data_IF_675442358279
#
_entry.id   IF_675442358279
#
_cell.length_a   1.000
_cell.length_b   1.000
_cell.length_c   1.000
_cell.angle_alpha   90.00
_cell.angle_beta   90.00
_cell.angle_gamma   90.00
#
_symmetry.space_group_name_H-M   'P 1'
#
loop_
_entity.id
_entity.type
_entity.pdbx_description
1 polymer ?
#
# COMPACT_ATOMS: atom_id res chain seq x y z
N UNK A 1 -2.10 22.53 16.29
CA UNK A 1 -1.00 21.52 16.03
C UNK A 1 -1.65 20.19 16.88
N UNK A 2 -1.59 19.32 15.64
CA UNK A 2 -1.56 17.77 15.70
C UNK A 2 -0.46 17.19 16.58
N UNK A 3 -0.91 16.33 17.77
CA UNK A 3 -0.27 16.01 18.50
C UNK A 3 0.40 14.53 18.08
N UNK A 4 1.70 14.05 18.18
CA UNK A 4 2.21 12.95 18.03
C UNK A 4 3.13 12.59 18.60
N UNK A 5 4.02 10.85 18.35
CA UNK A 5 5.06 10.66 19.10
C UNK A 5 6.04 10.07 17.99
N UNK A 6 7.03 10.37 18.44
CA UNK A 6 8.60 9.53 17.33
C UNK A 6 8.23 8.32 17.47
N UNK A 7 8.52 7.64 16.97
CA UNK A 7 9.02 5.94 17.33
C UNK A 7 10.67 5.79 16.42
N UNK A 8 10.94 4.69 17.25
CA UNK A 8 12.28 4.38 16.49
C UNK A 8 11.82 3.55 15.23
N UNK A 9 12.26 3.43 13.98
CA UNK A 9 11.86 2.48 12.87
C UNK A 9 11.60 1.36 13.19
N UNK A 10 12.23 0.12 14.32
CA UNK A 10 12.42 -0.68 14.23
C UNK A 10 10.98 -1.16 15.14
N UNK A 11 10.05 -0.07 15.69
CA UNK A 11 8.92 -0.37 16.63
C UNK A 11 7.74 -0.18 15.28
N UNK A 12 7.84 0.31 13.88
CA UNK A 12 7.05 0.91 13.13
C UNK A 12 6.15 -0.46 13.03
N UNK A 13 7.04 -2.02 12.75
CA UNK A 13 6.01 -2.99 12.92
C UNK A 13 4.88 -3.56 13.61
N UNK A 14 5.06 -3.16 14.68
CA UNK A 14 4.46 -3.54 16.24
C UNK A 14 3.50 -2.38 16.54
N UNK A 15 3.91 -1.31 16.20
CA UNK A 15 3.34 0.07 16.26
C UNK A 15 1.72 -0.19 15.23
N UNK A 16 0.43 0.86 15.34
CA UNK A 16 -0.19 0.79 15.08
C UNK A 16 -0.13 1.02 13.45
N UNK A 17 0.91 1.38 12.64
CA UNK A 17 1.51 2.10 11.51
C UNK A 17 1.73 0.37 11.01
N UNK A 18 1.94 -0.49 11.74
CA UNK A 18 2.36 -1.62 11.12
C UNK A 18 1.15 -2.26 10.28
N UNK A 19 -0.12 -1.57 10.74
CA UNK A 19 -1.07 -2.48 10.03
C UNK A 19 -1.78 -1.58 9.09
N UNK A 20 -1.20 -0.74 8.63
CA UNK A 20 -1.42 0.55 7.45
C UNK A 20 -1.27 0.49 6.40
N UNK A 21 -2.01 1.09 5.29
CA UNK A 21 -1.50 1.21 4.17
C UNK A 21 -0.62 2.25 4.05
N UNK A 22 0.31 2.39 3.00
CA UNK A 22 0.91 3.66 2.61
C UNK A 22 0.69 3.90 1.83
N UNK A 23 -0.72 5.38 2.13
CA UNK A 23 -1.29 6.07 0.62
C UNK A 23 -0.52 7.13 0.25
N UNK A 24 0.38 7.52 0.30
CA UNK A 24 1.31 8.36 -0.32
C UNK A 24 1.75 7.35 -1.48
N UNK A 25 1.80 6.23 -1.31
CA UNK A 25 2.75 5.04 -2.39
C UNK A 25 2.08 5.20 -3.85
N UNK A 26 2.85 5.76 -4.86
CA UNK A 26 2.92 5.05 -5.86
C UNK A 26 2.45 3.94 -6.85
N UNK A 27 2.76 3.05 -6.01
CA UNK A 27 1.94 1.81 -5.77
C UNK A 27 0.71 1.97 -6.22
N UNK A 28 0.09 2.66 -5.36
CA UNK A 28 -1.43 3.31 -5.30
C UNK A 28 -2.05 3.94 -6.38
N UNK A 29 -1.04 4.45 -7.05
CA UNK A 29 -1.69 5.58 -8.31
C UNK A 29 -1.59 6.92 -7.62
N UNK A 30 -0.87 6.50 -6.27
CA UNK A 30 -0.49 8.37 -5.72
C UNK A 30 0.45 9.08 -6.67
N UNK A 31 0.56 10.34 -6.93
CA UNK A 31 0.96 11.25 -7.52
C UNK A 31 1.37 12.46 -7.47
N UNK A 32 2.64 13.37 -7.63
CA UNK A 32 3.20 14.40 -7.86
C UNK A 32 2.16 15.43 -8.23
N UNK A 33 1.59 16.10 -8.13
CA UNK A 33 0.64 16.86 -8.90
C UNK A 33 1.02 18.66 -9.11
N UNK A 34 2.07 18.91 -8.14
CA UNK A 34 2.66 20.22 -7.92
C UNK A 34 3.85 20.01 -7.21
N UNK A 35 4.90 20.59 -7.60
CA UNK A 35 5.94 21.15 -6.47
C UNK A 35 7.14 22.38 -6.79
N UNK A 36 7.53 23.07 -5.92
CA UNK A 36 8.24 24.06 -6.14
C UNK A 36 9.36 23.88 -6.92
N UNK A 37 10.43 22.60 -6.16
CA UNK A 37 11.96 23.02 -7.57
C UNK A 37 11.88 21.45 -6.97
N UNK A 38 12.72 21.26 -8.07
CA UNK A 38 13.02 19.58 -8.44
C UNK A 38 14.73 20.11 -8.76
N UNK A 39 15.29 20.53 -8.45
CA UNK A 39 16.75 20.94 -9.55
C UNK A 39 17.80 19.87 -9.25
N UNK A 40 17.84 19.04 -8.47
CA UNK A 40 18.84 18.11 -8.07
C UNK A 40 17.98 16.68 -8.10
N UNK A 41 16.62 16.51 -7.74
CA UNK A 41 16.33 15.26 -7.88
C UNK A 41 14.54 15.34 -7.64
N UNK A 42 14.00 14.72 -8.56
CA UNK A 42 12.47 14.61 -8.52
C UNK A 42 11.51 14.28 -7.18
N UNK A 43 10.74 14.95 -7.05
CA UNK A 43 9.55 14.61 -6.31
C UNK A 43 8.65 12.85 -6.12
N UNK A 44 8.88 12.97 -7.36
CA UNK A 44 8.27 11.61 -7.29
C UNK A 44 9.24 10.33 -7.15
N UNK A 45 10.28 10.61 -6.66
CA UNK A 45 11.38 9.58 -6.04
C UNK A 45 10.85 9.59 -4.24
N UNK A 46 9.91 10.37 -3.38
CA UNK A 46 9.76 10.38 -2.31
C UNK A 46 8.50 9.31 -2.49
N UNK A 47 8.00 9.21 -3.09
CA UNK A 47 6.40 8.34 -3.31
C UNK A 47 7.02 7.07 -3.84
N UNK A 48 8.14 6.88 -4.08
CA UNK A 48 8.76 5.27 -4.61
C UNK A 48 8.53 3.81 -3.84
N UNK A 49 7.29 3.14 -3.86
CA UNK A 49 7.75 2.17 -2.63
C UNK A 49 8.68 1.59 -2.46
N UNK A 50 9.58 1.41 -3.39
CA UNK A 50 11.58 0.42 -2.92
C UNK A 50 11.86 0.99 -1.91
N UNK A 51 12.47 0.75 -1.10
CA UNK A 51 13.57 1.89 -0.38
C UNK A 51 14.88 2.62 -1.55
N UNK A 52 15.33 4.11 -1.10
CA UNK A 52 15.90 4.46 -1.54
C UNK A 52 17.33 3.83 -1.75
N UNK A 53 17.65 4.02 -3.07
CA UNK A 53 19.46 3.32 -3.19
C UNK A 53 20.63 4.36 -3.59
N UNK A 54 21.57 3.85 -2.55
CA UNK A 54 22.69 4.43 -2.32
C UNK A 54 23.69 4.31 -4.26
N UNK A 55 24.23 5.65 -4.80
CA UNK A 55 24.88 5.37 -6.00
C UNK A 55 26.17 6.10 -6.12
N UNK A 56 26.93 5.91 -4.78
CA UNK A 56 28.43 7.09 -4.78
C UNK A 56 28.91 6.64 -6.51
N UNK A 57 29.53 8.27 -6.98
CA UNK A 57 30.15 8.62 -7.85
C UNK A 57 29.28 8.88 -9.04
N UNK A 58 27.99 8.37 -8.70
CA UNK A 58 27.07 8.72 -10.09
C UNK A 58 26.99 9.81 -10.27
N UNK A 59 27.00 10.97 -11.39
CA UNK A 59 26.68 11.97 -11.42
C UNK A 59 25.25 12.49 -12.27
N UNK A 60 25.04 13.39 -12.52
CA UNK A 60 23.83 13.58 -13.74
C UNK A 60 24.06 15.12 -13.60
N UNK A 61 23.56 15.81 -14.66
CA UNK A 61 23.83 17.03 -15.16
C UNK A 61 23.92 18.11 -13.74
N UNK A 62 22.65 17.83 -12.82
CA UNK A 62 22.33 18.72 -11.96
C UNK A 62 23.04 18.62 -10.64
N UNK A 63 24.49 17.55 -10.61
CA UNK A 63 25.09 16.96 -9.85
C UNK A 63 24.60 15.22 -9.05
N UNK A 64 25.64 15.13 -8.35
CA UNK A 64 25.28 13.82 -7.60
C UNK A 64 23.71 13.76 -7.84
N UNK A 65 23.82 12.21 -8.21
CA UNK A 65 22.26 11.32 -8.50
C UNK A 65 22.34 10.96 -7.28
N UNK A 66 20.61 11.46 -7.10
CA UNK A 66 19.89 11.03 -6.00
C UNK A 66 18.84 10.83 -5.90
N UNK A 67 18.76 9.10 -4.95
CA UNK A 67 17.30 8.60 -4.82
C UNK A 67 16.11 9.14 -4.02
N UNK A 68 16.48 10.53 -4.19
CA UNK A 68 15.06 11.19 -3.34
C UNK A 68 14.66 12.11 -4.00
N UNK A 69 13.64 13.20 -3.08
CA UNK A 69 13.79 14.73 -3.73
C UNK A 69 14.35 15.52 -3.07
N UNK A 70 15.62 16.59 -4.10
CA UNK A 70 16.17 17.45 -3.33
C UNK A 70 16.23 18.87 -4.77
N UNK A 71 16.12 19.79 -3.19
CA UNK A 71 15.55 21.15 -3.65
C UNK A 71 16.92 22.18 -4.26
N UNK A 72 16.91 23.12 -4.94
CA UNK A 72 18.32 24.14 -5.19
C UNK A 72 18.09 24.76 -3.47
N UNK A 73 19.47 24.83 -3.76
CA UNK A 73 20.03 25.16 -2.17
C UNK A 73 19.89 27.40 -1.83
N UNK A 74 19.43 27.45 -0.70
CA UNK A 74 19.60 28.94 -0.50
C UNK A 74 18.21 29.47 -0.43
N UNK A 75 16.67 28.93 -0.35
CA UNK A 75 15.20 28.63 -0.26
C UNK A 75 15.19 30.05 0.88
N UNK A 76 14.73 31.13 0.52
CA UNK A 76 14.33 32.00 1.96
C UNK A 76 13.30 31.73 2.43
N UNK A 77 12.43 30.78 2.35
CA UNK A 77 11.14 29.96 2.55
C UNK A 77 11.29 28.94 2.88
N UNK A 78 10.72 28.22 2.04
CA UNK A 78 10.70 27.07 2.22
C UNK A 78 10.07 26.20 0.62
N UNK A 79 10.38 25.12 0.74
CA UNK A 79 9.93 24.02 -0.48
C UNK A 79 8.99 22.95 -0.21
N UNK A 80 8.08 22.87 -1.27
CA UNK A 80 6.99 21.80 -1.01
C UNK A 80 6.30 21.20 -2.05
N UNK A 81 6.44 20.12 -2.10
CA UNK A 81 5.32 19.35 -2.79
C UNK A 81 4.17 18.50 -2.47
N UNK A 82 3.34 18.54 -3.21
CA UNK A 82 1.68 18.15 -3.09
C UNK A 82 1.65 16.63 -4.20
N UNK A 83 0.76 15.82 -3.29
CA UNK A 83 0.65 14.68 -3.47
C UNK A 83 -0.50 14.52 -3.41
N UNK A 84 -1.14 14.13 -4.76
CA UNK A 84 -2.51 13.41 -4.73
C UNK A 84 -2.70 12.06 -4.69
N UNK A 85 -3.24 11.74 -4.00
CA UNK A 85 -3.36 10.21 -3.26
C UNK A 85 -4.13 9.34 -4.33
N UNK A 86 -3.83 8.31 -4.55
CA UNK A 86 -4.71 6.74 -5.38
C UNK A 86 -5.58 7.08 -4.64
N UNK A 87 -5.89 6.78 -3.44
CA UNK A 87 -7.14 6.14 -2.44
C UNK A 87 -7.27 7.75 -1.94
N UNK A 88 -8.86 8.19 -1.69
CA UNK A 88 -8.72 8.42 -0.18
C UNK A 88 -8.43 7.99 1.11
N UNK A 89 -7.99 8.48 2.42
CA UNK A 89 -7.94 8.44 3.46
C UNK A 89 -7.90 9.01 4.54
N UNK A 90 -7.56 7.86 5.35
CA UNK A 90 -7.44 8.62 6.98
C UNK A 90 -5.88 8.44 7.43
N UNK A 91 -5.53 9.15 8.08
CA UNK A 91 -3.99 8.81 8.06
C UNK A 91 -3.95 8.95 9.83
N UNK A 92 -2.89 7.27 10.47
CA UNK A 92 -2.96 7.48 11.53
C UNK A 92 -0.59 8.14 11.72
N UNK A 93 -0.10 8.09 10.88
CA UNK A 93 1.01 8.32 11.22
C UNK A 93 2.31 8.89 9.86
N UNK A 94 3.58 8.86 10.14
CA UNK A 94 4.23 9.39 8.77
C UNK A 94 5.31 8.62 8.78
N UNK A 95 6.02 8.32 7.30
CA UNK A 95 7.29 8.31 8.01
C UNK A 95 8.72 9.43 6.92
N UNK A 96 9.52 9.97 7.44
CA UNK A 96 10.03 10.89 6.68
C UNK A 96 11.30 10.61 5.96
N UNK A 97 12.03 9.89 5.20
CA UNK A 97 13.10 9.25 5.49
C UNK A 97 14.28 10.08 4.69
N UNK A 98 15.48 10.36 5.37
CA UNK A 98 16.10 10.96 4.35
C UNK A 98 17.93 10.38 4.71
N UNK A 99 17.31 8.82 4.13
CA UNK A 99 18.86 8.06 3.86
C UNK A 99 19.59 8.60 2.48
N UNK A 100 21.00 8.45 2.91
CA UNK A 100 21.94 9.07 1.81
C UNK A 100 22.19 10.50 1.92
N UNK A 101 21.26 11.28 2.63
CA UNK A 101 21.18 12.52 3.25
C UNK A 101 22.11 12.75 3.87
N UNK A 102 23.42 13.00 3.80
CA UNK A 102 24.27 13.16 5.10
C UNK A 102 24.88 14.90 5.08
N UNK A 103 23.83 15.49 5.43
CA UNK A 103 24.48 17.64 5.51
C UNK A 103 23.49 18.00 4.37
N UNK A 104 23.11 17.45 3.45
CA UNK A 104 21.72 18.18 2.89
C UNK A 104 20.87 17.98 2.65
N UNK A 105 19.76 17.05 3.94
CA UNK A 105 19.15 16.32 4.37
C UNK A 105 18.08 17.65 4.51
N UNK A 106 16.41 17.94 4.07
CA UNK A 106 15.98 19.07 4.57
C UNK A 106 15.73 18.94 6.35
N UNK A 107 16.14 20.27 6.84
CA UNK A 107 16.77 20.12 8.44
C UNK A 107 15.32 19.89 9.07
N UNK A 108 14.29 20.66 8.56
CA UNK A 108 13.06 20.26 9.25
C UNK A 108 11.33 19.49 7.71
N UNK A 109 10.60 19.22 8.38
CA UNK A 109 9.68 19.08 7.53
C UNK A 109 8.73 19.29 8.36
N UNK A 110 6.98 20.17 7.51
CA UNK A 110 5.70 19.35 8.48
C UNK A 110 4.82 18.91 7.14
N UNK A 111 3.47 18.60 7.42
CA UNK A 111 2.63 17.99 6.51
C UNK A 111 1.65 18.40 6.87
N UNK A 112 1.08 18.83 5.53
CA UNK A 112 -0.47 19.13 5.60
C UNK A 112 -1.59 18.47 4.81
N UNK A 113 -2.94 18.13 4.77
CA UNK A 113 -3.87 17.84 3.96
C UNK A 113 -5.17 18.35 3.44
N UNK A 114 -5.52 17.82 2.45
CA UNK A 114 -6.73 19.14 1.68
C UNK A 114 -8.00 17.94 1.31
N UNK A 115 -8.63 18.23 0.82
CA UNK A 115 -9.78 17.65 0.02
C UNK A 115 -10.20 18.48 -0.89
N UNK A 116 -9.31 17.95 -2.36
CA UNK A 116 -9.38 18.88 -3.60
C UNK A 116 -10.70 18.88 -4.04
N UNK A 117 -11.21 19.12 -4.45
CA UNK A 117 -12.47 18.50 -5.51
C UNK A 117 -11.60 18.24 -6.62
N UNK A 118 -12.78 17.34 -7.78
CA UNK A 118 -12.49 16.78 -8.55
C UNK A 118 -12.26 17.60 -10.11
N UNK A 119 -11.13 18.06 -11.05
CA UNK A 119 -10.93 19.14 -11.78
C UNK A 119 -10.26 20.37 -11.08
N UNK A 120 -10.55 20.56 -9.50
CA UNK A 120 -10.04 21.70 -9.14
C UNK A 120 -8.28 21.21 -9.28
N UNK A 121 -7.28 22.91 -9.87
CA UNK A 121 -6.41 22.97 -9.11
C UNK A 121 -5.58 22.77 -7.36
N UNK A 122 -5.01 22.11 -7.34
CA UNK A 122 -4.69 22.25 -5.86
C UNK A 122 -3.67 23.39 -5.14
N UNK A 123 -3.19 23.98 -6.26
CA UNK A 123 -2.52 24.96 -6.02
C UNK A 123 -3.24 26.45 -5.59
N UNK A 124 -4.84 26.33 -5.79
CA UNK A 124 -5.41 27.24 -5.65
C UNK A 124 -5.90 27.55 -4.29
N UNK A 125 -5.59 28.88 -4.14
CA UNK A 125 -5.92 29.95 -2.65
C UNK A 125 -7.23 29.25 -2.12
N UNK A 126 -8.21 28.51 -2.68
CA UNK A 126 -9.68 28.13 -2.27
C UNK A 126 -9.39 26.91 -1.64
N UNK A 127 -8.41 26.80 -1.71
CA UNK A 127 -7.98 24.86 -1.42
C UNK A 127 -7.43 25.39 0.34
N UNK A 128 -8.44 24.49 0.92
CA UNK A 128 -7.91 24.56 2.84
C UNK A 128 -6.97 23.82 2.73
N UNK A 129 -5.61 23.85 3.22
CA UNK A 129 -5.13 22.86 4.20
C UNK A 129 -4.88 22.82 5.78
N UNK A 130 -4.99 22.16 6.02
CA UNK A 130 -5.12 21.58 7.29
C UNK A 130 -3.39 20.80 7.48
N UNK A 131 -2.95 21.54 8.43
CA UNK A 131 -1.65 20.66 9.56
C UNK A 131 -1.98 19.44 10.02
N UNK A 132 -1.33 18.67 9.34
CA UNK A 132 -1.62 16.76 10.47
C UNK A 132 -0.65 16.79 10.66
N UNK A 133 1.14 17.02 10.13
CA UNK A 133 2.13 16.66 11.24
C UNK A 133 2.82 18.38 11.50
N UNK A 134 2.90 18.81 12.60
CA UNK A 134 3.57 19.86 12.89
C UNK A 134 4.86 20.04 12.32
N UNK A 135 5.76 21.01 12.32
CA UNK A 135 7.31 21.19 12.09
C UNK A 135 7.91 20.39 12.61
N UNK A 136 8.29 19.47 12.09
CA UNK A 136 9.53 18.70 12.92
C UNK A 136 11.03 18.89 12.36
N UNK A 137 12.14 17.80 13.30
CA UNK A 137 13.11 18.09 12.78
C UNK A 137 13.79 16.56 12.50
N UNK A 138 14.60 16.18 11.51
CA UNK A 138 14.49 15.69 10.43
C UNK A 138 16.21 15.08 10.65
N UNK A 139 16.98 14.41 11.28
CA UNK A 139 18.23 14.06 11.38
C UNK A 139 18.87 13.56 9.94
N UNK A 140 19.88 13.32 9.79
CA UNK A 140 20.63 13.23 8.16
C UNK A 140 20.70 11.30 8.13
N UNK A 141 20.48 11.02 7.04
CA UNK A 141 20.25 9.58 6.78
C UNK A 141 19.61 8.57 8.01
N UNK A 142 18.29 8.89 8.16
CA UNK A 142 17.45 7.69 9.15
C UNK A 142 16.31 8.18 8.68
N UNK A 143 15.14 7.04 9.12
CA UNK A 143 13.85 7.28 8.71
C UNK A 143 13.13 8.15 10.05
N UNK A 144 12.17 8.50 9.95
CA UNK A 144 11.88 9.44 10.99
C UNK A 144 10.25 9.31 11.43
N UNK A 145 10.00 8.22 11.89
CA UNK A 145 8.59 7.99 12.23
C UNK A 145 7.94 8.59 13.43
N UNK A 146 6.54 9.31 12.27
CA UNK A 146 5.56 10.07 13.40
C UNK A 146 4.24 9.12 13.54
N UNK A 147 4.11 8.88 14.47
CA UNK A 147 2.56 8.28 14.99
C UNK A 147 1.86 9.64 15.64
N UNK A 148 0.61 9.86 14.83
CA UNK A 148 -0.35 10.52 15.69
C UNK A 148 -1.25 9.91 16.13
N UNK A 149 -1.27 10.96 17.54
CA UNK A 149 -2.40 10.60 18.82
C UNK A 149 -3.43 10.75 18.38
N UNK A 150 -4.28 11.16 17.62
CA UNK A 150 -6.01 10.98 17.09
C UNK A 150 -5.56 10.27 15.33
N UNK A 151 -6.45 9.52 14.95
CA UNK A 151 -6.20 9.59 13.53
C UNK A 151 -6.96 10.61 13.11
N UNK A 152 -6.31 11.15 11.46
CA UNK A 152 -6.96 12.14 10.67
C UNK A 152 -8.43 12.02 10.06
N UNK A 153 -8.86 13.22 9.80
CA UNK A 153 -10.16 13.12 8.94
C UNK A 153 -9.58 12.23 7.47
N UNK A 154 -10.76 12.54 6.39
CA UNK A 154 -10.34 11.55 5.19
C UNK A 154 -9.72 13.25 4.20
N UNK A 155 -8.57 12.49 3.70
CA UNK A 155 -8.20 13.24 2.64
C UNK A 155 -7.75 13.19 1.25
N UNK A 156 -7.54 14.06 0.42
CA UNK A 156 -7.30 13.24 -1.02
C UNK A 156 -6.05 13.44 -1.52
N UNK A 157 -5.38 14.77 -0.72
CA UNK A 157 -4.06 15.36 -1.12
C UNK A 157 -3.50 15.40 0.17
N UNK A 158 -1.89 15.30 0.19
CA UNK A 158 -0.98 15.81 0.68
C UNK A 158 0.31 17.08 0.51
N UNK A 159 0.61 17.54 1.67
CA UNK A 159 1.56 18.47 1.11
C UNK A 159 2.53 18.10 2.28
N UNK A 160 3.68 17.94 1.48
CA UNK A 160 5.34 18.16 2.41
C UNK A 160 6.04 19.04 2.34
N UNK A 161 6.13 19.67 3.10
CA UNK A 161 6.97 21.11 3.00
C UNK A 161 8.27 20.49 3.71
N UNK A 162 8.94 21.25 2.98
CA UNK A 162 10.68 20.77 3.08
C UNK A 162 11.51 22.38 3.85
N UNK A 163 11.75 21.96 5.22
CA UNK A 163 11.94 23.57 5.26
C UNK A 163 13.41 23.69 5.46
N UNK A 164 14.31 24.56 5.15
CA UNK A 164 13.83 25.69 4.13
C UNK A 164 14.38 25.00 2.74
N UNK A 165 14.87 23.80 2.55
CA UNK A 165 15.42 23.56 1.11
C UNK A 165 16.32 21.74 1.91
N UNK A 166 16.40 21.48 1.26
CA UNK A 166 17.45 20.36 1.16
C UNK A 166 16.70 18.47 0.56
N UNK A 167 17.42 17.56 1.01
CA UNK A 167 16.69 16.52 0.21
C UNK A 167 15.44 15.66 1.39
N UNK A 168 14.58 15.13 0.56
CA UNK A 168 14.09 13.51 1.21
C UNK A 168 13.86 12.65 0.76
N UNK A 169 14.65 11.12 1.14
CA UNK A 169 14.38 10.60 0.38
C UNK A 169 13.28 9.34 0.04
N UNK A 170 12.21 9.12 1.15
CA UNK A 170 10.92 8.94 0.68
C UNK A 170 10.16 9.75 2.03
N UNK A 171 9.00 9.57 1.70
CA UNK A 171 7.76 9.52 2.02
C UNK A 171 6.70 9.02 2.09
N UNK A 172 6.35 8.69 3.61
CA UNK A 172 5.30 7.14 3.61
C UNK A 172 3.69 7.83 4.69
N UNK A 173 2.75 7.74 4.08
CA UNK A 173 1.56 8.12 4.14
C UNK A 173 1.01 6.88 4.94
N UNK A 174 1.21 6.72 6.50
CA UNK A 174 0.74 5.59 6.86
C UNK A 174 -1.01 5.83 7.24
N UNK A 175 -2.04 4.87 6.75
CA UNK A 175 -2.91 5.41 6.98
C UNK A 175 -3.98 4.17 6.90
N UNK A 176 -5.74 4.46 6.41
CA UNK A 176 -6.33 3.67 6.49
C UNK A 176 -7.64 4.37 4.83
N UNK A 177 -7.62 3.47 4.00
CA UNK A 177 -8.02 4.03 2.62
C UNK A 177 -9.47 3.93 2.88
N UNK A 178 -10.61 5.09 2.85
CA UNK A 178 -11.71 5.86 2.65
C UNK A 178 -12.24 4.63 1.44
N UNK A 179 -13.18 3.33 1.35
CA UNK A 179 -13.84 2.80 0.18
C UNK A 179 -14.94 3.79 0.01
N UNK A 180 -14.75 3.93 -1.87
CA UNK A 180 -15.74 4.64 -2.32
C UNK A 180 -16.82 3.15 -2.72
N UNK A 181 -17.80 3.04 -2.07
CA UNK A 181 -18.50 2.33 -2.47
C UNK A 181 -20.09 2.05 -3.44
N UNK A 182 -19.94 1.34 -4.90
CA UNK A 182 -21.55 1.35 -5.48
C UNK A 182 -22.68 1.50 -4.10
N UNK A 183 -23.65 2.37 -4.36
CA UNK A 183 -24.99 2.54 -3.76
C UNK A 183 -25.43 1.21 -4.11
N UNK A 184 -25.45 0.15 -4.66
CA UNK A 184 -25.77 -0.99 -5.33
C UNK A 184 -25.01 -1.73 -4.78
N UNK A 185 -25.47 -2.53 -3.32
CA UNK A 185 -24.57 -3.64 -2.85
C UNK A 185 -24.56 -4.61 -3.83
N UNK A 186 -25.31 -5.23 -4.76
CA UNK A 186 -25.18 -6.13 -5.72
C UNK A 186 -24.38 -6.21 -6.69
N UNK A 187 -23.46 -4.52 -6.65
CA UNK A 187 -22.54 -4.82 -7.69
C UNK A 187 -21.32 -5.68 -7.09
N UNK A 188 -20.56 -6.36 -8.03
CA UNK A 188 -19.91 -6.99 -8.10
C UNK A 188 -18.27 -6.07 -7.69
N UNK A 189 -18.27 -6.43 -6.81
CA UNK A 189 -16.61 -5.85 -6.37
C UNK A 189 -15.43 -6.47 -5.88
N UNK A 190 -13.92 -6.21 -6.52
CA UNK A 190 -12.82 -6.97 -5.61
C UNK A 190 -13.03 -6.95 -3.67
N UNK A 191 -13.08 -7.69 -3.36
CA UNK A 191 -13.15 -7.55 -1.58
C UNK A 191 -11.85 -8.15 -1.04
N UNK A 192 -10.95 -8.12 -1.94
CA UNK A 192 -9.61 -8.13 -1.39
C UNK A 192 -8.79 -7.08 -2.26
N UNK A 193 -9.43 -6.12 -2.48
CA UNK A 193 -8.40 -4.84 -2.74
C UNK A 193 -8.37 -3.87 -2.38
N UNK A 194 -7.31 -3.08 -2.28
CA UNK A 194 -6.64 -1.98 -1.27
C UNK A 194 -7.37 -0.93 -1.51
N UNK A 195 -7.72 -0.39 -2.40
CA UNK A 195 -8.82 0.42 -2.70
C UNK A 195 -9.78 0.08 -2.30
N UNK A 196 -10.31 -0.66 -2.19
CA UNK A 196 -11.25 -0.79 -1.15
C UNK A 196 -11.54 -1.30 -0.05
N UNK A 197 -10.53 -1.14 0.48
CA UNK A 197 -10.17 -0.94 2.14
C UNK A 197 -9.40 -2.69 2.68
N UNK A 198 -9.32 -3.51 1.73
CA UNK A 198 -9.24 -4.78 2.11
C UNK A 198 -7.49 -4.45 2.83
N UNK A 199 -6.91 -5.00 3.79
CA UNK A 199 -5.70 -5.29 4.15
C UNK A 199 -5.07 -6.18 4.45
N UNK A 200 -3.62 -6.59 4.12
CA UNK A 200 -3.36 -7.71 4.66
C UNK A 200 -2.64 -7.22 6.45
N UNK A 201 -3.00 -8.23 7.04
CA UNK A 201 -2.97 -8.46 8.68
C UNK A 201 -2.13 -9.17 9.33
N UNK A 202 -1.70 -10.43 8.32
CA UNK A 202 -0.63 -11.04 9.08
C UNK A 202 -0.23 -12.02 7.60
N UNK A 203 1.35 -11.69 7.43
CA UNK A 203 1.89 -12.65 6.81
C UNK A 203 2.99 -13.63 7.19
N UNK A 204 3.33 -14.27 6.78
CA UNK A 204 4.31 -15.45 7.60
C UNK A 204 5.36 -15.41 7.21
N UNK A 205 6.04 -14.53 6.06
CA UNK A 205 7.29 -14.60 5.38
C UNK A 205 6.94 -13.00 4.08
N UNK A 206 8.17 -12.44 4.45
CA UNK A 206 8.10 -11.22 3.33
C UNK A 206 9.48 -11.14 3.04
N UNK A 207 10.33 -11.68 2.91
CA UNK A 207 12.05 -11.60 3.03
C UNK A 207 11.69 -10.73 1.53
N UNK A 208 11.66 -10.82 0.18
CA UNK A 208 12.12 -10.33 -0.92
C UNK A 208 10.80 -9.26 -0.81
N UNK A 209 9.65 -9.28 -0.73
CA UNK A 209 8.27 -7.99 -1.23
C UNK A 209 7.45 -8.28 -0.05
N UNK A 210 6.84 -7.45 0.31
CA UNK A 210 5.81 -7.38 0.97
C UNK A 210 4.22 -8.11 0.53
N UNK A 211 3.68 -9.09 1.13
CA UNK A 211 2.49 -9.49 1.32
C UNK A 211 1.52 -8.61 0.85
N UNK A 212 1.45 -7.50 1.32
CA UNK A 212 0.22 -6.80 1.17
C UNK A 212 0.54 -6.25 -0.39
N UNK A 213 1.26 -5.96 -1.25
CA UNK A 213 1.52 -6.47 -2.65
C UNK A 213 0.24 -6.91 -3.51
N UNK A 214 -0.07 -8.36 -3.05
CA UNK A 214 -0.70 -8.80 -3.89
C UNK A 214 -2.54 -8.57 -3.82
N UNK A 215 -2.72 -7.16 -2.88
CA UNK A 215 -3.70 -6.39 -3.17
C UNK A 215 -3.64 -5.27 -3.76
N UNK A 216 -2.59 -4.91 -4.59
CA UNK A 216 -1.98 -3.62 -5.32
C UNK A 216 -3.47 -3.42 -6.61
N UNK A 217 -3.13 -2.04 -7.12
CA UNK A 217 -3.82 -1.86 -8.11
C UNK A 217 -3.21 -3.07 -9.48
N UNK A 218 -3.52 -3.13 -10.46
CA UNK A 218 -2.66 -3.64 -11.69
C UNK A 218 -2.52 -4.97 -11.95
N UNK A 219 -1.20 -5.31 -12.46
CA UNK A 219 -0.58 -6.92 -12.11
C UNK A 219 1.06 -6.20 -12.45
N UNK A 220 1.22 -4.97 -11.76
CA UNK A 220 2.61 -4.96 -11.67
C UNK A 220 3.88 -4.75 -12.84
N UNK A 221 5.14 -4.82 -12.59
CA UNK A 221 6.07 -4.26 -13.93
C UNK A 221 7.07 -5.01 -13.64
N UNK A 222 7.38 -6.04 -12.64
CA UNK A 222 8.35 -6.89 -13.03
C UNK A 222 8.29 -7.82 -11.40
N UNK A 223 8.70 -8.29 -10.66
CA UNK A 223 8.73 -9.14 -9.52
C UNK A 223 8.77 -8.38 -7.93
N UNK A 224 9.17 -7.11 -8.47
CA UNK A 224 9.65 -6.18 -7.03
C UNK A 224 8.10 -6.00 -6.38
N UNK A 225 7.01 -6.13 -7.22
CA UNK A 225 5.82 -5.30 -7.20
C UNK A 225 4.81 -5.87 -7.09
N UNK A 226 5.45 -7.82 -6.16
CA UNK A 226 4.25 -8.46 -6.10
C UNK A 226 4.42 -9.37 -4.40
N UNK A 227 4.18 -10.50 -4.26
CA UNK A 227 4.44 -11.06 -2.95
C UNK A 227 6.00 -11.91 -2.63
N UNK A 228 6.63 -12.02 -2.69
CA UNK A 228 7.81 -13.05 -2.59
C UNK A 228 8.35 -13.87 -1.10
N UNK A 229 8.34 -15.09 -1.10
CA UNK A 229 8.93 -15.31 0.72
C UNK A 229 10.54 -16.18 0.03
N UNK A 230 11.19 -16.89 1.03
CA UNK A 230 12.64 -17.18 1.11
C UNK A 230 12.26 -18.62 0.61
N UNK A 231 12.83 -19.15 -0.04
CA UNK A 231 12.95 -20.70 -0.70
C UNK A 231 13.26 -21.39 0.65
N UNK A 232 12.24 -22.39 0.71
CA UNK A 232 11.97 -23.50 2.07
C UNK A 232 12.91 -24.62 1.54
N UNK A 233 13.01 -25.31 2.48
CA UNK A 233 14.04 -26.95 2.67
C UNK A 233 12.69 -27.69 2.96
N UNK A 234 12.11 -27.12 4.43
CA UNK A 234 11.62 -27.85 5.47
C UNK A 234 10.66 -28.90 5.23
N UNK A 235 10.49 -29.67 5.05
CA UNK A 235 9.43 -30.35 4.60
C UNK A 235 7.76 -30.05 5.14
N UNK A 236 6.82 -30.35 3.92
CA UNK A 236 5.04 -29.27 4.34
C UNK A 236 5.38 -28.43 4.66
N UNK A 237 6.61 -27.31 4.32
CA UNK A 237 6.30 -25.76 4.69
C UNK A 237 5.34 -25.26 3.56
N UNK A 238 4.73 -24.03 4.40
CA UNK A 238 3.80 -22.93 3.55
C UNK A 238 4.18 -21.98 4.43
N UNK A 239 4.10 -20.80 3.07
CA UNK A 239 3.40 -19.57 3.70
C UNK A 239 2.09 -18.80 3.46
N UNK A 240 1.70 -17.66 3.99
CA UNK A 240 0.54 -17.39 3.67
C UNK A 240 0.36 -15.65 3.75
N UNK A 241 -0.40 -15.20 3.38
CA UNK A 241 -1.04 -13.97 4.01
C UNK A 241 -2.68 -14.11 4.24
N UNK A 242 -2.70 -13.25 5.50
CA UNK A 242 -4.23 -13.19 6.02
C UNK A 242 -4.77 -12.10 5.63
N UNK A 243 -5.99 -11.75 4.85
CA UNK A 243 -6.14 -10.85 4.01
C UNK A 243 -7.47 -10.41 5.39
N UNK A 244 -7.95 -9.11 6.17
CA UNK A 244 -8.60 -9.00 5.78
C UNK A 244 -9.67 -8.02 5.18
N UNK A 245 -10.77 -8.29 4.26
CA UNK A 245 -11.46 -7.91 3.38
C UNK A 245 -11.84 -6.35 3.82
N UNK A 246 -12.09 -5.69 2.30
CA UNK A 246 -12.82 -4.26 2.73
C UNK A 246 -14.09 -4.49 3.15
N UNK A 247 -14.80 -5.18 2.90
CA UNK A 247 -16.36 -4.98 3.41
C UNK A 247 -16.23 -6.56 3.92
N UNK A 248 -17.35 -6.76 4.80
CA UNK A 248 -18.03 -8.47 4.64
C UNK A 248 -18.83 -8.71 3.32
N UNK A 249 -18.58 -10.04 3.17
CA UNK A 249 -19.16 -10.03 1.80
C UNK A 249 -19.26 -11.46 1.52
N UNK A 250 -20.06 -11.86 0.70
CA UNK A 250 -20.51 -13.69 -0.12
C UNK A 250 -18.65 -13.01 -1.76
N UNK A 251 -17.80 -14.53 -1.03
CA UNK A 251 -16.73 -14.29 -2.11
C UNK A 251 -17.20 -15.06 -3.35
N UNK A 252 -17.71 -15.02 -4.65
CA UNK A 252 -18.04 -15.62 -5.68
C UNK A 252 -16.99 -16.14 -6.86
N UNK A 253 -15.85 -15.35 -7.07
CA UNK A 253 -14.82 -15.82 -7.79
C UNK A 253 -13.36 -15.71 -7.14
N UNK A 254 -12.90 -16.07 -7.56
CA UNK A 254 -10.88 -15.78 -7.40
C UNK A 254 -10.44 -15.77 -8.56
N UNK A 255 -9.48 -14.50 -8.65
CA UNK A 255 -8.00 -14.55 -9.42
C UNK A 255 -7.18 -14.60 -8.81
N UNK A 256 -6.14 -15.19 -9.35
CA UNK A 256 -4.80 -15.64 -8.45
C UNK A 256 -3.70 -15.01 -9.73
N UNK A 257 -2.93 -14.32 -9.54
CA UNK A 257 -2.22 -13.87 -10.59
C UNK A 257 -0.18 -14.30 -9.84
N UNK A 258 0.13 -14.63 -11.32
CA UNK A 258 1.68 -15.13 -10.63
C UNK A 258 2.54 -14.54 -11.89
N UNK A 259 2.10 -13.27 -12.59
CA UNK A 259 2.65 -12.57 -13.59
C UNK A 259 4.39 -12.05 -12.95
N UNK A 260 5.35 -12.27 -13.95
CA UNK A 260 6.92 -11.97 -13.35
C UNK A 260 7.20 -13.07 -12.48
N UNK A 261 6.80 -14.25 -11.69
CA UNK A 261 7.25 -15.09 -11.66
C UNK A 261 7.46 -16.51 -12.49
N UNK A 262 8.52 -16.54 -12.87
CA UNK A 262 8.90 -17.29 -14.15
C UNK A 262 9.06 -18.51 -13.72
N UNK A 263 10.06 -18.24 -12.55
CA UNK A 263 10.89 -19.83 -12.57
C UNK A 263 10.81 -19.66 -10.85
N UNK A 264 9.99 -18.98 -9.77
CA UNK A 264 9.68 -18.98 -8.16
C UNK A 264 7.91 -18.35 -7.89
N UNK A 265 7.27 -18.95 -8.67
CA UNK A 265 6.05 -19.63 -8.99
C UNK A 265 5.62 -20.56 -7.61
N UNK A 266 4.58 -20.48 -7.00
CA UNK A 266 4.23 -21.44 -6.26
C UNK A 266 3.78 -22.80 -6.43
N UNK A 267 4.39 -24.02 -6.18
CA UNK A 267 3.64 -25.04 -6.80
C UNK A 267 2.30 -25.43 -6.61
N UNK A 268 1.46 -25.03 -5.42
CA UNK A 268 0.19 -25.13 -5.46
C UNK A 268 -0.13 -23.57 -4.80
N UNK A 269 -1.47 -23.66 -4.34
CA UNK A 269 -1.91 -22.43 -3.74
C UNK A 269 -3.58 -23.09 -3.27
N UNK A 270 -3.70 -22.49 -1.71
CA UNK A 270 -4.64 -22.97 -1.00
C UNK A 270 -5.67 -21.82 -0.59
N UNK A 271 -6.60 -21.67 -1.05
CA UNK A 271 -7.52 -20.60 -0.12
C UNK A 271 -8.76 -20.68 0.70
N UNK A 272 -8.96 -20.08 1.79
CA UNK A 272 -9.28 -20.40 2.40
C UNK A 272 -9.81 -19.01 3.23
N UNK A 273 -11.22 -18.79 3.90
CA UNK A 273 -12.36 -17.90 4.11
C UNK A 273 -12.89 -17.80 5.88
N UNK A 274 -12.95 -16.90 6.77
CA UNK A 274 -13.95 -16.63 8.03
C UNK A 274 -14.39 -15.70 8.36
N UNK A 275 -15.09 -15.85 8.75
CA UNK A 275 -16.01 -14.52 9.51
C UNK A 275 -15.90 -14.32 10.96
N UNK A 276 -14.78 -13.47 10.80
CA UNK A 276 -14.50 -12.68 12.52
C UNK A 276 -14.85 -11.26 12.43
N UNK A 277 -14.81 -10.81 13.91
CA UNK A 277 -14.90 -9.20 14.25
C UNK A 277 -13.61 -8.52 14.53
N UNK A 278 -12.58 -9.48 15.12
CA UNK A 278 -11.38 -9.00 15.46
C UNK A 278 -10.64 -8.88 13.97
N UNK A 279 -9.08 -7.91 14.19
CA UNK A 279 -8.67 -7.77 13.23
C UNK A 279 -8.12 -8.67 12.49
N UNK A 280 -7.55 -9.47 13.35
CA UNK A 280 -6.86 -11.22 13.06
C UNK A 280 -7.68 -12.03 14.08
N UNK A 281 -7.95 -13.06 13.35
CA UNK A 281 -9.50 -14.09 13.83
C UNK A 281 -8.46 -14.86 14.65
N UNK A 282 -9.20 -15.13 15.66
CA UNK A 282 -8.99 -15.92 16.63
C UNK A 282 -7.84 -17.25 16.56
N UNK A 283 -7.30 -18.32 17.18
CA UNK A 283 -6.74 -19.16 16.78
C UNK A 283 -7.33 -20.65 16.78
N UNK A 284 -8.90 -20.52 17.07
CA UNK A 284 -9.94 -21.26 16.96
C UNK A 284 -10.59 -21.00 15.81
N UNK A 285 -10.67 -19.79 15.14
CA UNK A 285 -11.92 -19.46 14.55
C UNK A 285 -12.05 -20.48 13.43
N UNK A 286 -13.40 -21.10 12.61
CA UNK A 286 -13.46 -21.76 11.66
C UNK A 286 -13.06 -21.46 10.23
N UNK A 287 -12.30 -21.98 9.36
CA UNK A 287 -12.03 -22.12 8.38
C UNK A 287 -12.40 -22.56 7.35
N UNK A 288 -13.27 -22.05 6.03
CA UNK A 288 -14.42 -22.49 5.16
C UNK A 288 -12.93 -22.77 3.43
N UNK A 289 -13.11 -24.01 3.29
CA UNK A 289 -11.73 -23.95 2.21
C UNK A 289 -12.85 -23.46 0.69
N UNK A 290 -12.25 -22.27 0.00
CA UNK A 290 -12.42 -21.88 -1.10
C UNK A 290 -11.79 -22.78 -2.03
N UNK A 291 -10.82 -22.64 -2.00
CA UNK A 291 -9.60 -23.28 -3.24
C UNK A 291 -8.96 -24.52 -2.81
N UNK A 292 -9.41 -25.94 -2.83
CA UNK A 292 -8.54 -26.92 -2.65
C UNK A 292 -7.22 -26.73 -3.23
N UNK A 293 -5.99 -27.47 -2.67
CA UNK A 293 -5.19 -27.49 -2.89
C UNK A 293 -4.70 -27.62 -4.77
N UNK A 294 -4.37 -26.30 -5.26
CA UNK A 294 -4.50 -26.60 -6.95
C UNK A 294 -3.11 -25.95 -6.92
N UNK A 295 -2.49 -26.50 -8.15
CA UNK A 295 -1.68 -26.56 -8.97
C UNK A 295 -1.40 -24.69 -10.15
N UNK A 296 -0.22 -24.01 -9.69
CA UNK A 296 -0.26 -22.74 -10.32
C UNK A 296 0.96 -23.24 -11.08
N UNK A 297 1.44 -21.99 -12.45
CA UNK A 297 2.07 -21.92 -13.02
C UNK A 297 2.72 -20.39 -13.59
N UNK A 298 3.96 -20.39 -14.62
CA UNK A 298 4.58 -19.39 -14.33
C UNK A 298 3.73 -18.54 -15.23
N UNK A 299 3.79 -16.93 -14.97
CA UNK A 299 3.70 -16.08 -15.74
C UNK A 299 1.78 -16.02 -16.24
N UNK A 300 0.80 -16.28 -15.26
CA UNK A 300 -0.21 -16.71 -15.57
C UNK A 300 -1.29 -16.19 -14.73
N UNK A 301 -2.49 -16.29 -15.38
CA UNK A 301 -3.49 -15.88 -14.18
C UNK A 301 -4.94 -17.17 -14.29
N UNK A 302 -4.92 -17.53 -12.75
CA UNK A 302 -5.66 -18.88 -12.88
C UNK A 302 -7.11 -18.51 -12.11
N UNK A 303 -7.93 -18.47 -12.71
CA UNK A 303 -9.77 -18.37 -12.29
C UNK A 303 -10.44 -19.47 -11.54
N UNK A 304 -11.54 -19.12 -10.56
CA UNK A 304 -12.11 -19.92 -9.59
C UNK A 304 -13.27 -20.03 -9.37
N UNK A 305 -14.47 -20.28 -9.92
CA UNK A 305 -15.40 -20.28 -9.32
C UNK A 305 -15.56 -20.90 -7.95
N UNK A 306 -16.14 -20.09 -6.95
CA UNK A 306 -15.76 -20.69 -5.57
C UNK A 306 -17.08 -21.23 -5.21
N UNK A 307 -17.13 -22.30 -4.33
CA UNK A 307 -18.08 -22.84 -3.01
C UNK A 307 -18.40 -21.91 -2.25
N UNK A 308 -19.65 -21.99 -1.42
CA UNK A 308 -19.98 -21.77 -0.27
C UNK A 308 -20.55 -20.15 -0.70
N UNK A 309 -20.66 -19.61 -1.44
CA UNK A 309 -21.80 -18.25 -2.36
C UNK A 309 -22.55 -17.76 -1.34
N UNK A 310 -22.91 -18.55 -0.59
CA UNK A 310 -24.26 -18.42 0.56
C UNK A 310 -23.64 -17.52 1.62
N UNK A 311 -22.29 -18.09 2.25
CA UNK A 311 -21.50 -17.42 3.59
C UNK A 311 -21.09 -16.21 3.25
N UNK A 312 -20.98 -15.31 4.37
CA UNK A 312 -20.49 -14.43 4.63
C UNK A 312 -19.10 -14.15 5.04
N UNK A 313 -18.27 -13.96 4.13
CA UNK A 313 -16.78 -13.68 5.08
C UNK A 313 -16.16 -12.38 4.97
N UNK A 314 -15.46 -12.23 6.33
CA UNK A 314 -15.02 -11.03 6.46
C UNK A 314 -13.19 -11.12 6.23
N UNK A 315 -12.70 -12.18 6.14
CA UNK A 315 -11.25 -12.00 6.11
C UNK A 315 -10.98 -13.57 4.87
N UNK A 316 -9.68 -13.98 4.60
CA UNK A 316 -9.55 -14.65 3.43
C UNK A 316 -7.84 -14.80 3.70
N UNK A 317 -7.41 -16.55 3.54
CA UNK A 317 -5.86 -16.72 3.75
C UNK A 317 -5.55 -17.31 2.79
N UNK A 318 -4.85 -16.84 1.79
CA UNK A 318 -3.92 -17.45 0.54
C UNK A 318 -2.70 -18.24 1.02
N UNK A 319 -2.78 -19.37 1.12
CA UNK A 319 -1.80 -20.00 1.09
C UNK A 319 -0.77 -21.07 0.65
N UNK A 320 0.48 -20.60 0.30
CA UNK A 320 1.06 -20.79 -1.21
C UNK A 320 2.07 -21.96 -0.76
N UNK A 321 2.65 -23.02 -1.38
CA UNK A 321 2.96 -24.39 -1.10
C UNK A 321 4.44 -24.82 -2.15
N UNK A 322 5.25 -24.62 -1.67
CA UNK A 322 6.19 -24.56 -0.51
C UNK A 322 6.18 -23.38 -0.17
N UNK A 323 6.88 -22.85 -1.16
CA UNK A 323 7.19 -20.97 -1.15
C UNK A 323 6.93 -20.89 -2.54
N UNK A 324 7.08 -19.62 -2.70
CA UNK A 324 7.22 -18.57 -3.69
C UNK A 324 6.78 -17.48 -3.85
N UNK A 325 6.18 -16.76 -4.82
CA UNK A 325 5.96 -15.57 -5.19
C UNK A 325 4.46 -15.34 -6.33
N UNK A 326 3.69 -14.62 -5.51
CA UNK A 326 2.34 -13.98 -5.84
C UNK A 326 2.08 -12.49 -6.69
N UNK A 327 1.72 -12.54 -7.67
CA UNK A 327 1.42 -10.79 -8.34
C UNK A 327 0.17 -10.35 -7.58
N UNK A 328 -0.79 -11.25 -7.64
CA UNK A 328 -2.33 -10.22 -6.89
C UNK A 328 -2.97 -11.43 -6.67
N UNK A 329 -3.97 -11.12 -5.69
CA UNK A 329 -5.21 -12.22 -5.14
C UNK A 329 -6.46 -11.04 -5.88
N UNK A 330 -7.48 -11.53 -6.48
CA UNK A 330 -8.66 -10.97 -6.62
C UNK A 330 -9.84 -11.82 -5.82
N UNK A 331 -11.07 -10.95 -5.17
CA UNK A 331 -11.59 -12.39 -4.74
C UNK A 331 -12.93 -11.05 -5.09
N UNK A 332 -13.61 -11.45 -6.00
CA UNK A 332 -14.68 -10.46 -6.39
C UNK A 332 -16.36 -11.54 -5.43
N UNK A 333 -16.79 -10.53 -5.52
CA UNK A 333 -18.17 -10.57 -4.74
C UNK A 333 -18.79 -9.61 -4.49
N UNK A 334 -19.74 -9.74 -3.81
CA UNK A 334 -20.85 -8.76 -3.06
C UNK A 334 -21.27 -8.59 -1.86
N UNK A 335 -21.07 -7.24 -1.00
CA UNK A 335 -21.31 -6.95 -0.17
C UNK A 335 -22.19 -7.57 1.22
N UNK A 336 -22.04 -7.20 2.16
CA UNK A 336 -23.13 -8.44 2.93
C UNK A 336 -24.12 -7.62 3.22
N UNK A 337 -25.16 -8.32 2.88
CA UNK A 337 -27.05 -8.15 2.83
C UNK A 337 -27.32 -7.64 0.77
N UNK A 338 -26.40 -7.90 0.12
CA UNK A 338 -26.75 -8.26 -1.03
C UNK A 338 -27.36 -9.23 -1.77
N UNK A 339 -28.13 -9.26 -3.00
CA UNK A 339 -28.40 -10.00 -3.53
C UNK A 339 -27.74 -11.07 -4.94
N UNK A 340 -27.87 -12.19 -4.13
CA UNK A 340 -26.84 -12.68 -4.85
C UNK A 340 -27.16 -12.75 -6.62
N UNK A 341 -25.95 -12.89 -7.28
CA UNK A 341 -26.20 -12.73 -8.84
C UNK A 341 -26.21 -13.86 -9.12
N UNK A 342 -26.89 -14.60 -10.36
CA UNK A 342 -26.49 -16.01 -10.94
C UNK A 342 -24.60 -16.24 -11.46
N UNK A 343 -24.83 -17.71 -11.23
CA UNK A 343 -23.09 -17.93 -11.00
C UNK A 343 -23.00 -18.78 -12.22
N UNK A 344 -22.32 -19.32 -12.57
CA UNK A 344 -20.98 -18.34 -12.55
C UNK A 344 -21.14 -16.54 -12.85
N UNK A 345 -20.03 -15.78 -12.64
CA UNK A 345 -20.26 -14.88 -12.58
C UNK A 345 -19.01 -14.39 -13.57
N UNK A 346 -18.90 -13.30 -14.51
CA UNK A 346 -18.50 -13.21 -15.26
C UNK A 346 -17.45 -11.79 -15.10
N UNK A 347 -16.04 -11.86 -15.04
CA UNK A 347 -15.46 -10.83 -14.14
C UNK A 347 -14.10 -10.02 -15.32
N UNK A 348 -14.16 -10.49 -16.75
CA UNK A 348 -14.35 -10.61 -17.37
C UNK A 348 -12.30 -10.29 -17.77
N UNK A 349 -11.82 -8.86 -18.43
CA UNK A 349 -10.93 -8.89 -17.88
C UNK A 349 -10.48 -7.65 -16.48
N UNK A 350 -11.26 -7.48 -16.02
CA UNK A 350 -11.35 -7.03 -14.65
C UNK A 350 -9.84 -7.00 -13.89
N UNK A 351 -9.65 -8.63 -13.69
CA UNK A 351 -8.36 -9.37 -13.32
C UNK A 351 -7.24 -8.38 -14.08
N UNK A 352 -7.36 -8.20 -15.20
CA UNK A 352 -6.14 -7.58 -16.12
C UNK A 352 -5.62 -6.02 -16.03
N UNK A 353 -6.62 -5.32 -15.21
CA UNK A 353 -6.64 -4.10 -15.15
C UNK A 353 -6.40 -3.34 -13.66
#
# INVERSE_FOLDING_TARGET
MAAYESLEYEQLKTSPLGQCIDLASSALGSTIVAVTDEFFAPATNMINPAPPIHAPGRFVDTGAWMDGWETKRHNPNYDWAIIKLGFSGSFKGFDIDTHYFTGNQAPFASVDAAVVPVGADAQSPEIKWTEILPKVELPPTQHNVFLLKEETAVYTHLRVNNIPDGGIARFRAYGNVSPIWPEDKSAIVDLAFCGNGARAVEVSNQHYTPGSNILLPGRGQNMGDGWETKRSRTPGHTDHVLIRLGDKGHILKAVVDTSNYCGNYPHKIILKATNSTQEIPEADAEWTTLIEPASTGPHDLFYFDLPHTDKVFSHAKIIIVPDGGLKRLRLYGVREGATLPALPIDVGNAAAQ
#
